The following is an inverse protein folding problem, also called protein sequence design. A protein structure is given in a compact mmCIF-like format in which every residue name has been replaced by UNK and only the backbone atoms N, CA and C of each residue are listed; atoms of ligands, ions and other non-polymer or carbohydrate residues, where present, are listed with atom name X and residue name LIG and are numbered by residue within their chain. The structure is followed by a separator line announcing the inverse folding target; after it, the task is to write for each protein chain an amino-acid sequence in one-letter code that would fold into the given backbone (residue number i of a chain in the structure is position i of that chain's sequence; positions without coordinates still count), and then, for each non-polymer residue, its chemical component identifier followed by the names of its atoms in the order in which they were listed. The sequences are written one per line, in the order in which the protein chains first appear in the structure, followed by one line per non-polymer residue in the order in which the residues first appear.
data_IF_210269862033
#
_entry.id   IF_210269862033
#
_cell.length_a   1.000
_cell.length_b   1.000
_cell.length_c   1.000
_cell.angle_alpha   90.00
_cell.angle_beta   90.00
_cell.angle_gamma   90.00
#
_symmetry.space_group_name_H-M   'P 1'
#
loop_
_entity.id
_entity.type
_entity.pdbx_description
1 polymer ?
#
# COMPACT_ATOMS: atom_id res chain seq x y z
N UNK A 1 26.46 21.23 9.33
CA UNK A 1 25.64 20.07 9.86
C UNK A 1 25.39 19.92 7.88
N UNK A 2 25.14 18.54 8.40
CA UNK A 2 25.39 17.66 7.07
C UNK A 2 23.50 17.09 7.28
N UNK A 3 23.13 18.06 5.22
CA UNK A 3 21.80 17.99 5.23
C UNK A 3 21.54 16.62 3.81
N UNK A 4 20.78 15.73 3.82
CA UNK A 4 20.56 14.85 3.56
C UNK A 4 19.21 14.98 2.45
N UNK A 5 18.67 14.38 1.65
CA UNK A 5 17.57 13.84 0.95
C UNK A 5 16.69 12.48 1.59
N UNK A 6 15.51 12.60 1.96
CA UNK A 6 14.45 11.49 1.97
C UNK A 6 14.95 10.08 1.51
N UNK A 7 15.13 8.66 2.18
CA UNK A 7 15.45 8.10 1.71
C UNK A 7 14.53 7.26 0.65
N UNK A 8 13.58 7.91 0.70
CA UNK A 8 11.89 7.73 -0.04
C UNK A 8 11.90 8.98 -1.36
N UNK A 9 12.89 9.38 -1.72
CA UNK A 9 13.18 10.25 -2.43
C UNK A 9 13.26 9.93 -3.85
N UNK A 10 12.91 10.69 -4.95
CA UNK A 10 13.14 10.55 -6.50
C UNK A 10 14.36 11.04 -6.59
N UNK A 11 15.82 10.28 -6.13
CA UNK A 11 17.15 10.54 -6.55
C UNK A 11 17.61 9.39 -7.00
N UNK A 12 18.18 9.58 -8.64
CA UNK A 12 18.88 8.83 -8.87
C UNK A 12 20.19 9.10 -8.74
N UNK A 13 20.57 7.76 -7.91
CA UNK A 13 22.45 8.42 -7.53
C UNK A 13 23.09 7.27 -8.61
N UNK A 14 23.40 7.80 -9.89
CA UNK A 14 24.82 7.00 -10.64
C UNK A 14 26.01 7.04 -9.72
N UNK A 15 26.14 6.33 -9.32
CA UNK A 15 27.56 5.93 -8.23
C UNK A 15 28.72 6.37 -9.21
N UNK A 16 28.88 6.69 -10.31
CA UNK A 16 30.09 6.76 -11.21
C UNK A 16 29.87 8.18 -11.83
N UNK A 17 29.05 9.04 -11.95
CA UNK A 17 28.92 10.64 -12.06
C UNK A 17 28.75 11.17 -11.44
N UNK A 18 27.92 11.27 -10.10
CA UNK A 18 27.69 12.51 -8.84
C UNK A 18 26.92 13.03 -9.53
N UNK A 19 26.09 12.84 -10.77
CA UNK A 19 24.66 13.61 -11.16
C UNK A 19 23.36 13.16 -10.59
N UNK A 20 22.80 13.85 -9.88
CA UNK A 20 21.63 13.73 -9.75
C UNK A 20 20.18 13.93 -10.72
N UNK A 21 19.82 12.65 -11.70
CA UNK A 21 18.72 12.93 -12.67
C UNK A 21 17.80 12.95 -11.57
N UNK A 22 16.65 14.07 -12.21
CA UNK A 22 15.15 13.72 -11.71
C UNK A 22 14.64 12.45 -12.00
N UNK A 23 14.07 11.75 -11.57
CA UNK A 23 12.93 10.58 -11.88
C UNK A 23 11.50 10.57 -12.04
N UNK A 24 10.74 10.41 -13.25
CA UNK A 24 9.20 10.94 -13.56
C UNK A 24 8.45 10.25 -12.06
N UNK A 25 9.17 9.39 -11.63
CA UNK A 25 8.44 8.76 -10.43
C UNK A 25 8.36 9.62 -8.70
N UNK A 26 6.99 9.92 -8.14
CA UNK A 26 6.82 11.21 -7.30
C UNK A 26 7.53 10.23 -6.14
N UNK A 27 8.33 10.82 -5.48
CA UNK A 27 9.13 10.43 -4.45
C UNK A 27 9.52 11.65 -3.51
N UNK A 28 9.79 11.50 -2.30
CA UNK A 28 9.61 12.81 -1.50
C UNK A 28 11.20 13.47 -1.64
N UNK A 29 10.52 14.58 -2.01
CA UNK A 29 11.23 15.99 -2.17
C UNK A 29 12.07 16.44 -0.90
N UNK A 30 11.72 16.39 0.10
CA UNK A 30 12.22 16.52 1.09
C UNK A 30 14.12 16.57 1.78
N UNK A 31 14.61 17.29 1.86
CA UNK A 31 15.57 17.39 1.96
C UNK A 31 15.32 18.27 3.61
N UNK A 32 17.15 17.45 4.59
CA UNK A 32 16.71 17.99 6.33
C UNK A 32 18.27 17.17 6.30
N UNK A 33 18.27 18.01 7.83
CA UNK A 33 19.51 17.43 8.85
C UNK A 33 19.43 15.71 8.98
N UNK A 34 20.53 15.56 8.82
CA UNK A 34 20.68 13.74 9.31
C UNK A 34 19.89 13.11 10.14
N UNK A 35 19.95 14.21 11.39
CA UNK A 35 19.36 13.44 12.56
C UNK A 35 17.79 13.54 12.52
N UNK A 36 17.18 14.23 11.33
CA UNK A 36 15.81 14.26 11.59
C UNK A 36 14.94 13.16 10.54
N UNK A 37 16.03 12.68 9.85
CA UNK A 37 15.48 11.57 8.67
C UNK A 37 14.77 10.36 9.92
N UNK A 38 15.15 9.88 10.97
CA UNK A 38 14.14 8.90 11.41
C UNK A 38 12.94 9.40 11.73
N UNK A 39 12.74 10.97 11.92
CA UNK A 39 11.23 11.36 12.81
C UNK A 39 10.47 11.42 11.24
N UNK A 40 11.31 12.06 9.88
CA UNK A 40 10.69 12.39 8.66
C UNK A 40 9.96 10.82 8.09
N UNK A 41 10.98 9.75 7.80
CA UNK A 41 10.76 8.52 7.64
C UNK A 41 9.53 7.55 8.46
N UNK A 42 9.24 7.74 9.63
CA UNK A 42 7.83 7.18 10.17
C UNK A 42 6.98 8.07 9.37
N UNK A 43 6.76 9.29 8.97
CA UNK A 43 5.77 10.31 8.75
C UNK A 43 5.62 10.31 7.46
N UNK A 44 6.69 10.11 6.34
CA UNK A 44 7.01 9.70 4.83
C UNK A 44 5.78 9.17 4.14
N UNK A 45 4.82 10.33 3.28
CA UNK A 45 3.63 9.31 2.41
C UNK A 45 4.36 8.25 1.52
N UNK A 46 5.36 8.67 1.42
CA UNK A 46 6.68 8.00 0.29
C UNK A 46 6.70 6.89 0.94
N UNK A 47 7.04 6.97 2.35
CA UNK A 47 7.30 5.51 2.75
C UNK A 47 6.36 4.16 1.95
N UNK A 48 6.79 3.26 2.24
CA UNK A 48 6.33 1.93 1.84
C UNK A 48 5.28 1.40 3.19
N UNK A 49 4.69 0.76 2.96
CA UNK A 49 3.73 0.01 4.10
C UNK A 49 3.29 -1.38 3.26
N UNK A 50 3.11 -2.23 3.73
CA UNK A 50 2.48 -3.62 3.45
C UNK A 50 0.90 -3.75 3.80
N UNK A 51 0.19 -4.04 2.75
CA UNK A 51 -1.12 -4.32 2.99
C UNK A 51 -1.49 -5.17 4.20
N UNK A 52 -2.39 -5.23 5.10
CA UNK A 52 -2.99 -5.88 6.45
C UNK A 52 -4.56 -6.21 6.31
N UNK A 53 -4.76 -6.41 4.54
CA UNK A 53 -5.62 -7.03 4.62
C UNK A 53 -5.90 -8.45 4.60
N UNK A 54 -6.63 -9.15 5.17
CA UNK A 54 -6.40 -10.93 5.42
C UNK A 54 -7.87 -11.19 4.91
N UNK A 55 -7.67 -12.41 4.16
CA UNK A 55 -8.63 -12.88 3.12
C UNK A 55 -9.49 -13.72 4.49
N UNK A 56 -10.90 -13.07 4.59
CA UNK A 56 -11.45 -13.57 5.14
C UNK A 56 -12.02 -15.09 5.29
N UNK A 57 -11.45 -15.70 3.98
CA UNK A 57 -12.07 -17.24 3.60
C UNK A 57 -10.59 -17.90 3.66
N UNK A 58 -9.73 -17.61 3.45
CA UNK A 58 -8.63 -18.35 3.45
C UNK A 58 -7.45 -18.13 4.22
N UNK A 59 -7.83 -17.50 5.23
CA UNK A 59 -6.88 -16.62 6.03
C UNK A 59 -5.24 -15.68 5.05
N UNK A 60 -5.51 -15.61 3.97
CA UNK A 60 -4.48 -15.18 3.41
C UNK A 60 -3.89 -14.14 3.45
N UNK A 61 -2.76 -13.32 4.03
CA UNK A 61 -2.54 -11.96 3.34
C UNK A 61 -2.46 -11.11 2.75
N UNK A 62 -2.72 -10.12 2.27
CA UNK A 62 -2.71 -9.59 1.14
C UNK A 62 -0.78 -9.05 0.94
N UNK A 63 -0.30 -9.78 -0.30
CA UNK A 63 0.75 -9.65 -0.54
C UNK A 63 1.52 -7.89 -1.05
N UNK A 64 0.69 -7.59 -1.14
CA UNK A 64 0.91 -5.97 -1.76
C UNK A 64 1.85 -4.74 -0.95
N UNK A 65 3.19 -4.63 -1.76
CA UNK A 65 3.82 -3.20 -0.72
C UNK A 65 2.94 -2.55 -1.73
N UNK A 66 2.58 -1.08 -1.02
CA UNK A 66 2.05 0.25 -1.65
C UNK A 66 3.16 1.15 -0.80
N UNK A 67 2.74 2.69 -1.80
CA UNK A 67 3.59 4.23 -0.82
C UNK A 67 2.31 3.82 0.42
N UNK A 68 2.65 4.95 1.58
CA UNK A 68 1.29 5.17 2.02
C UNK A 68 0.47 6.20 1.84
N UNK A 69 0.93 7.35 1.03
CA UNK A 69 -0.09 7.88 0.22
C UNK A 69 -1.48 6.96 -0.62
N UNK A 70 -0.92 5.80 -0.81
CA UNK A 70 -1.79 4.98 -1.74
C UNK A 70 -2.50 4.00 -1.26
N UNK A 71 -1.94 3.64 0.07
CA UNK A 71 -2.71 2.31 1.26
C UNK A 71 -4.07 2.86 0.98
N UNK A 72 -4.67 3.78 1.30
CA UNK A 72 -5.93 4.30 1.53
C UNK A 72 -7.20 3.84 0.26
N UNK A 73 -6.38 4.27 -0.91
CA UNK A 73 -6.70 3.77 -1.77
C UNK A 73 -6.83 2.52 -2.77
N UNK A 74 -5.76 1.74 -2.15
CA UNK A 74 -5.10 -0.16 -1.93
C UNK A 74 -6.40 -0.83 -1.39
N UNK A 75 -6.66 -0.07 -0.16
CA UNK A 75 -7.57 -0.90 0.81
C UNK A 75 -8.83 -1.27 -0.33
N UNK A 76 -9.33 -0.15 -0.37
CA UNK A 76 -10.58 -0.14 -1.12
C UNK A 76 -10.70 -0.58 -2.40
N UNK A 77 -9.71 -1.31 -3.35
CA UNK A 77 -9.85 -1.85 -4.25
C UNK A 77 -8.79 -3.44 -4.29
N UNK A 78 -8.62 -3.59 -2.53
CA UNK A 78 -7.93 -5.22 -2.40
C UNK A 78 -8.92 -6.07 -2.34
N UNK A 79 -8.28 -7.34 -3.26
CA UNK A 79 -8.95 -8.29 -3.35
C UNK A 79 -9.56 -8.83 -1.71
N UNK A 80 -8.47 -8.74 -1.31
CA UNK A 80 -8.86 -9.20 0.55
C UNK A 80 -9.74 -8.14 1.25
N UNK A 81 -10.65 -7.15 0.73
CA UNK A 81 -11.12 -6.61 1.57
C UNK A 81 -12.80 -6.75 1.75
N UNK A 82 -13.27 -7.29 2.58
CA UNK A 82 -14.35 -7.75 3.13
C UNK A 82 -15.56 -7.15 1.97
N UNK A 83 -16.37 -7.96 1.71
CA UNK A 83 -17.70 -7.23 1.10
C UNK A 83 -18.97 -7.87 1.33
N UNK A 84 -20.08 -7.41 1.42
CA UNK A 84 -21.25 -8.39 1.65
C UNK A 84 -21.70 -9.04 0.29
N UNK A 85 -22.76 -9.99 0.78
CA UNK A 85 -23.18 -10.94 -0.25
C UNK A 85 -24.45 -9.81 -0.98
N UNK A 86 -25.18 -10.12 -1.88
CA UNK A 86 -25.60 -9.11 -2.58
C UNK A 86 -27.07 -9.87 -2.56
N UNK A 87 -26.76 -11.47 -2.23
CA UNK A 87 -28.31 -12.02 -2.39
C UNK A 87 -28.88 -11.63 -1.22
N UNK A 88 -30.42 -11.94 -1.78
CA UNK A 88 -31.16 -11.16 -0.60
C UNK A 88 -31.50 -12.36 0.54
N UNK A 89 -30.96 -12.25 1.94
CA UNK A 89 -31.15 -12.79 3.03
C UNK A 89 -30.34 -13.59 3.69
N UNK A 90 -28.60 -12.69 2.79
CA UNK A 90 -27.44 -13.50 2.79
C UNK A 90 -26.26 -12.11 3.69
N UNK A 91 -26.20 -12.00 5.16
CA UNK A 91 -25.20 -11.44 5.82
C UNK A 91 -24.17 -11.90 5.78
N UNK A 92 -23.58 -12.53 5.11
CA UNK A 92 -22.02 -13.20 4.49
C UNK A 92 -21.69 -11.80 4.67
N UNK A 93 -20.23 -11.54 5.33
CA UNK A 93 -19.38 -10.65 4.43
C UNK A 93 -17.69 -11.49 3.93
N UNK A 94 -17.79 -11.38 2.63
CA UNK A 94 -16.14 -12.35 2.69
C UNK A 94 -15.26 -11.50 1.79
N UNK A 95 -14.07 -12.03 1.72
CA UNK A 95 -13.38 -11.73 0.55
C UNK A 95 -13.89 -10.83 -1.01
N UNK A 96 -13.20 -9.80 -1.55
CA UNK A 96 -14.10 -10.00 -2.90
C UNK A 96 -13.81 -11.07 -3.74
N UNK A 97 -12.12 -11.27 -3.25
CA UNK A 97 -11.57 -12.77 -4.50
C UNK A 97 -12.39 -14.02 -4.20
N UNK A 98 -13.35 -13.56 -3.07
CA UNK A 98 -13.85 -15.61 -2.49
C UNK A 98 -15.36 -14.96 -2.83
N UNK A 99 -16.07 -13.96 -3.20
CA UNK A 99 -17.17 -13.73 -3.43
C UNK A 99 -17.90 -14.35 -4.39
N UNK A 100 -17.26 -14.82 -5.91
CA UNK A 100 -17.31 -15.65 -6.75
C UNK A 100 -17.86 -17.35 -6.20
N UNK A 101 -16.80 -17.53 -5.56
CA UNK A 101 -17.09 -18.99 -4.82
C UNK A 101 -18.09 -19.10 -3.61
N UNK A 102 -18.41 -17.89 -3.02
CA UNK A 102 -19.36 -17.70 -2.01
C UNK A 102 -21.21 -18.23 -2.44
N UNK A 103 -20.76 -17.39 -4.17
CA UNK A 103 -21.99 -17.29 -4.39
C UNK A 103 -22.63 -18.82 -5.41
N UNK A 104 -21.94 -19.86 -5.71
CA UNK A 104 -21.61 -20.99 -6.15
C UNK A 104 -22.55 -21.55 -4.66
N UNK A 105 -22.54 -21.48 -3.72
CA UNK A 105 -22.50 -22.17 -2.54
C UNK A 105 -24.08 -21.38 -1.67
N UNK A 106 -23.87 -20.18 -1.98
CA UNK A 106 -24.97 -19.25 -0.96
C UNK A 106 -26.76 -20.19 -1.53
N UNK A 107 -26.85 -19.83 -0.15
CA UNK A 107 -28.27 -20.56 -0.05
C UNK A 107 -29.40 -19.88 0.00
N UNK A 108 -29.26 -18.30 -0.57
CA UNK A 108 -30.07 -17.34 -0.97
C UNK A 108 -29.73 -16.77 -1.90
N UNK A 109 -30.93 -15.79 -3.27
CA UNK A 109 -30.65 -15.61 -3.86
C UNK A 109 -31.37 -14.02 -4.36
#
# INVERSE_FOLDING_TARGET
EQLVYCRFGAHGTDWASQQVYEVDSPGCTKVMRRFETPSHEKECPYGWVACSLVDATTGSICKTLCRKLDYARHQQECDHRLVACTNEGCDERVSLRSLDKHYETCLFE
#
